data_IF_781722573423
#
_entry.id   IF_781722573423
#
_cell.length_a   1.000
_cell.length_b   1.000
_cell.length_c   1.000
_cell.angle_alpha   90.00
_cell.angle_beta   90.00
_cell.angle_gamma   90.00
#
_symmetry.space_group_name_H-M   'P 1'
#
loop_
_entity.id
_entity.type
_entity.pdbx_description
1 polymer ?
#
# COMPACT_ATOMS: atom_id res chain seq x y z
N UNK A 1 -6.59 -12.14 4.54
CA UNK A 1 -7.10 -10.96 3.81
C UNK A 1 -8.02 -11.18 2.84
N UNK A 2 -9.33 -10.38 2.74
CA UNK A 2 -10.28 -10.35 2.57
C UNK A 2 -10.34 -9.43 1.20
N UNK A 3 -9.58 -8.36 0.17
CA UNK A 3 -9.55 -7.00 -0.60
C UNK A 3 -10.78 -7.56 -1.12
N UNK A 4 -10.74 -8.87 -1.95
CA UNK A 4 -11.98 -8.89 -3.30
C UNK A 4 -13.18 -8.56 -2.83
N UNK A 5 -13.69 -9.33 -1.65
CA UNK A 5 -14.68 -9.09 -1.15
C UNK A 5 -15.19 -7.87 -0.59
N UNK A 6 -14.15 -6.97 -0.48
CA UNK A 6 -14.65 -5.59 0.27
C UNK A 6 -15.13 -4.86 -1.12
N UNK A 7 -14.38 -5.32 -2.30
CA UNK A 7 -14.45 -4.38 -3.33
C UNK A 7 -16.14 -4.83 -3.95
N UNK A 8 -16.16 -6.28 -3.90
CA UNK A 8 -17.68 -6.63 -4.40
C UNK A 8 -19.14 -5.90 -3.74
N UNK A 9 -18.98 -5.99 -2.15
CA UNK A 9 -19.51 -5.97 -1.55
C UNK A 9 -20.15 -4.31 -0.69
N UNK A 10 -18.85 -3.08 -0.58
CA UNK A 10 -18.59 -2.08 -0.27
C UNK A 10 -17.93 -1.03 -0.84
N UNK A 11 -17.71 -1.06 -2.53
CA UNK A 11 -17.55 -0.69 -3.97
C UNK A 11 -17.23 1.01 -3.55
N UNK A 12 -18.34 1.46 -3.49
CA UNK A 12 -18.52 3.11 -3.47
C UNK A 12 -17.62 3.28 -2.31
N UNK A 13 -17.90 3.26 -0.52
CA UNK A 13 -17.18 3.21 0.75
C UNK A 13 -15.58 2.71 0.78
N UNK A 14 -15.25 1.10 0.02
CA UNK A 14 -14.00 1.55 -0.41
C UNK A 14 -13.40 2.26 -1.40
N UNK A 15 -13.77 3.13 -2.29
CA UNK A 15 -13.47 3.95 -3.07
C UNK A 15 -12.83 5.68 -2.26
N UNK A 16 -14.60 5.94 -1.41
CA UNK A 16 -14.10 7.19 -0.71
C UNK A 16 -12.85 6.62 0.19
N UNK A 17 -13.28 5.69 0.81
CA UNK A 17 -12.07 5.80 1.85
C UNK A 17 -10.50 5.57 0.96
N UNK A 18 -10.16 4.64 0.37
CA UNK A 18 -8.61 4.60 -0.62
C UNK A 18 -8.47 5.82 -1.47
N UNK A 19 -9.35 6.96 -1.93
CA UNK A 19 -9.11 8.16 -2.32
C UNK A 19 -7.63 8.83 -1.50
N UNK A 20 -7.76 8.73 -0.13
CA UNK A 20 -7.18 9.30 0.76
C UNK A 20 -5.47 9.29 0.93
N UNK A 21 -5.52 7.79 0.23
CA UNK A 21 -3.93 7.35 0.42
C UNK A 21 -3.53 7.45 -1.31
N UNK A 22 -3.92 7.82 -2.48
CA UNK A 22 -3.39 8.21 -3.48
C UNK A 22 -3.51 9.46 -4.14
N UNK A 23 -2.67 10.24 -3.28
CA UNK A 23 -2.20 11.55 -3.52
C UNK A 23 -1.08 12.00 -3.20
N UNK A 24 -0.14 12.97 -3.84
CA UNK A 24 0.75 13.49 -3.92
C UNK A 24 1.45 13.95 -2.88
N UNK A 25 0.69 14.02 -1.71
CA UNK A 25 1.31 13.93 -0.47
C UNK A 25 1.56 12.91 0.40
N UNK A 26 0.98 11.62 0.03
CA UNK A 26 1.15 10.69 0.56
C UNK A 26 1.98 9.12 -0.62
N UNK A 27 2.46 10.23 -1.29
CA UNK A 27 3.61 9.34 -2.15
C UNK A 27 4.50 9.88 -1.46
N UNK A 28 5.03 9.17 -0.42
CA UNK A 28 6.37 9.96 0.37
C UNK A 28 6.81 8.53 1.29
N UNK A 29 8.46 8.44 1.05
CA UNK A 29 8.93 6.97 1.84
C UNK A 29 8.19 6.90 3.60
N UNK A 30 8.40 7.99 4.24
CA UNK A 30 8.14 8.22 5.57
C UNK A 30 6.45 7.55 5.77
N UNK A 31 5.88 8.32 4.64
CA UNK A 31 4.17 8.15 5.08
C UNK A 31 4.54 6.35 4.48
N UNK A 32 4.76 6.20 3.39
CA UNK A 32 4.74 4.72 3.04
C UNK A 32 5.46 3.42 4.24
N UNK A 33 6.36 4.27 5.32
CA UNK A 33 6.73 3.01 5.81
C UNK A 33 6.00 2.83 6.99
N UNK A 34 5.26 4.06 7.53
CA UNK A 34 4.32 4.09 8.71
C UNK A 34 3.78 2.82 8.24
N UNK A 35 2.78 2.92 6.52
CA UNK A 35 1.83 2.04 6.98
C UNK A 35 2.44 0.83 6.54
N UNK A 36 3.36 0.51 6.10
CA UNK A 36 4.24 -0.81 6.24
C UNK A 36 3.76 -1.15 7.61
N UNK A 37 4.63 -0.42 8.46
CA UNK A 37 4.72 -1.28 10.28
C UNK A 37 3.13 -1.00 10.41
N UNK A 38 1.81 0.02 10.24
CA UNK A 38 0.77 -0.26 10.63
C UNK A 38 0.09 -1.83 10.14
N UNK A 39 0.47 -2.04 8.69
CA UNK A 39 0.06 -3.15 8.01
C UNK A 39 0.57 -4.52 8.48
N UNK A 40 1.81 -4.34 9.22
CA UNK A 40 1.72 -5.61 9.95
C UNK A 40 1.37 -5.65 10.97
N UNK A 41 0.97 -4.63 11.48
CA UNK A 41 0.59 -5.09 13.07
C UNK A 41 -0.93 -4.78 13.24
N UNK A 42 -1.81 -4.26 12.31
CA UNK A 42 -3.78 -4.24 12.28
C UNK A 42 -3.93 -5.22 12.38
N UNK A 43 -5.02 -5.61 12.96
CA UNK A 43 -6.14 -6.88 12.55
C UNK A 43 -7.03 -6.53 11.86
N UNK A 44 -7.78 -5.59 11.67
CA UNK A 44 -8.98 -5.37 11.31
C UNK A 44 -8.84 -5.29 9.67
N UNK A 45 -9.64 -6.19 9.03
CA UNK A 45 -9.79 -6.90 7.30
C UNK A 45 -9.81 -6.12 6.62
N UNK A 46 -10.89 -4.66 7.23
CA UNK A 46 -10.96 -3.48 6.24
C UNK A 46 -9.98 -2.73 5.84
N UNK A 47 -9.25 -2.40 6.72
CA UNK A 47 -8.33 -1.34 6.82
C UNK A 47 -7.07 -1.98 6.61
N UNK A 48 -6.74 -2.60 6.66
CA UNK A 48 -5.38 -3.48 6.13
C UNK A 48 -5.58 -4.05 4.78
N UNK A 49 -7.34 -3.82 3.98
CA UNK A 49 -7.07 -3.87 2.44
C UNK A 49 -6.89 -2.64 2.08
N UNK A 50 -7.33 -1.31 2.66
CA UNK A 50 -6.81 -0.13 2.36
C UNK A 50 -5.47 0.19 2.49
N UNK A 51 -4.86 -0.32 3.15
CA UNK A 51 -3.43 -0.37 3.37
C UNK A 51 -2.57 -1.30 2.28
N UNK A 52 -3.40 -2.21 2.13
CA UNK A 52 -2.79 -3.10 1.26
C UNK A 52 -2.87 -2.66 -0.60
N UNK A 53 -3.59 -1.99 -0.95
CA UNK A 53 -4.07 -1.41 -1.91
C UNK A 53 -2.65 -0.36 -2.26
N UNK A 54 -2.00 0.57 -1.36
CA UNK A 54 -1.90 1.70 -1.01
C UNK A 54 -0.10 1.20 -1.49
N UNK A 55 -0.16 0.17 -0.77
CA UNK A 55 1.33 -0.33 -0.30
C UNK A 55 1.65 -1.03 -1.81
N UNK A 56 0.75 -1.60 -2.45
CA UNK A 56 0.93 -2.80 -3.74
C UNK A 56 1.08 -1.14 -4.76
N UNK A 57 0.50 -0.06 -4.42
CA UNK A 57 0.57 0.58 -5.88
C UNK A 57 1.86 1.31 -5.65
N UNK A 58 2.60 1.94 -4.31
CA UNK A 58 3.70 2.50 -4.34
C UNK A 58 5.00 1.57 -3.93
N UNK A 59 5.06 0.50 -3.22
CA UNK A 59 6.11 -0.92 -3.41
C UNK A 59 6.64 -0.79 -4.71
N UNK A 60 7.55 -1.30 -4.55
CA UNK A 60 8.57 -2.33 -5.76
C UNK A 60 7.76 -2.89 -6.57
N UNK A 61 7.57 -2.33 -7.89
CA UNK A 61 7.00 -3.30 -8.85
C UNK A 61 6.24 -3.65 -8.88
N UNK A 62 4.95 -3.17 -7.94
CA UNK A 62 3.72 -4.23 -7.74
C UNK A 62 3.98 -5.32 -6.47
N UNK A 63 5.11 -5.98 -6.33
CA UNK A 63 5.81 -6.63 -5.48
C UNK A 63 4.33 -7.30 -4.11
N UNK A 64 4.23 -8.19 -4.10
CA UNK A 64 3.76 -8.80 -2.62
C UNK A 64 4.54 -9.72 -1.74
N UNK A 65 5.21 -9.65 -0.94
CA UNK A 65 5.86 -10.39 -0.41
C UNK A 65 5.84 -10.25 1.20
N UNK A 66 6.39 -11.19 1.71
CA UNK A 66 5.93 -11.69 3.27
C UNK A 66 7.41 -11.84 3.71
N UNK A 67 8.19 -11.91 4.88
CA UNK A 67 8.73 -12.30 5.87
C UNK A 67 8.40 -14.04 6.02
N UNK A 68 9.57 -14.88 6.78
CA UNK A 68 9.06 -16.11 7.54
C UNK A 68 7.78 -15.84 8.72
N UNK A 69 7.66 -14.43 9.20
CA UNK A 69 6.96 -13.62 10.23
C UNK A 69 5.42 -13.50 10.02
N UNK A 70 5.59 -13.54 8.48
CA UNK A 70 4.45 -12.73 7.71
C UNK A 70 4.35 -11.28 7.58
N UNK A 71 5.31 -10.56 7.77
CA UNK A 71 5.35 -8.99 7.52
C UNK A 71 5.64 -8.72 6.01
N UNK A 72 4.75 -8.32 5.65
CA UNK A 72 5.33 -7.26 4.20
C UNK A 72 6.71 -6.77 4.51
N UNK A 73 7.33 -6.47 3.47
CA UNK A 73 8.85 -5.99 3.83
C UNK A 73 9.65 -5.34 2.36
N UNK A 74 8.08 -5.13 1.04
CA UNK A 74 8.86 -4.60 -0.14
C UNK A 74 9.25 -2.99 0.08
N UNK A 75 10.53 -2.45 -0.31
CA UNK A 75 10.80 -1.53 0.16
C UNK A 75 10.09 -0.21 -1.10
N UNK A 76 9.71 0.93 -0.74
CA UNK A 76 9.22 1.94 -1.27
C UNK A 76 9.79 2.04 -2.90
N UNK A 77 8.93 2.33 -3.80
CA UNK A 77 9.27 2.33 -5.17
C UNK A 77 9.76 4.13 -5.68
N UNK A 78 10.83 4.61 -5.15
CA UNK A 78 11.54 5.74 -5.29
C UNK A 78 11.12 5.92 -6.97
N UNK A 79 10.62 7.11 -7.13
CA UNK A 79 10.89 7.65 -8.27
C UNK A 79 12.38 7.86 -9.19
N UNK A 80 12.91 6.99 -9.23
CA UNK A 80 14.02 7.66 -10.35
C UNK A 80 14.06 7.80 -11.42
N UNK A 81 14.16 9.23 -11.52
CA UNK A 81 14.05 10.10 -12.85
C UNK A 81 15.59 9.16 -13.05
N UNK A 82 15.70 8.13 -14.11
CA UNK A 82 16.47 8.52 -15.32
C UNK A 82 17.42 9.81 -15.78
N UNK A 83 18.26 9.65 -14.54
CA UNK A 83 18.94 10.64 -15.87
C UNK A 83 19.82 9.94 -16.19
N UNK A 84 19.23 9.84 -17.61
CA UNK A 84 20.04 9.99 -18.89
C UNK A 84 21.00 10.43 -18.92
N UNK A 85 22.60 10.24 -18.15
CA UNK A 85 23.69 11.55 -18.66
C UNK A 85 23.62 11.26 -20.42
N UNK A 86 23.44 12.32 -20.70
CA UNK A 86 24.17 12.77 -22.50
C UNK A 86 25.27 13.07 -22.25
#
# INVERSE_FOLDING_TARGET
MNLFNFVKNYFLYFIDDTQFFFTPRTNKLDFYSIHCFIFNKISNNYQKALIFLYLNRYCYNGLCRYNLKGWFNIPFRSYRKQQHSL
#
